data_IF_584654878359
#
_entry.id   IF_584654878359
#
_cell.length_a   1.000
_cell.length_b   1.000
_cell.length_c   1.000
_cell.angle_alpha   90.00
_cell.angle_beta   90.00
_cell.angle_gamma   90.00
#
_symmetry.space_group_name_H-M   'P 1'
#
loop_
_entity.id
_entity.type
_entity.pdbx_description
1 polymer ?
#
# COMPACT_ATOMS: atom_id res chain seq x y z
N UNK A 1 2.34 17.05 25.92
CA UNK A 1 4.00 17.56 25.92
C UNK A 1 4.21 17.45 24.77
N UNK A 2 4.56 18.40 23.88
CA UNK A 2 5.08 18.72 22.52
C UNK A 2 6.69 18.59 23.07
N UNK A 3 7.11 16.96 22.32
CA UNK A 3 8.55 16.94 22.23
C UNK A 3 9.69 17.86 21.42
N UNK A 4 9.92 18.63 21.51
CA UNK A 4 11.08 19.24 21.12
C UNK A 4 11.93 18.41 20.08
N UNK A 5 12.40 18.28 19.33
CA UNK A 5 13.30 17.87 18.34
C UNK A 5 14.29 18.56 18.11
N UNK A 6 15.23 18.09 19.30
CA UNK A 6 16.60 18.96 19.08
C UNK A 6 17.38 18.12 17.78
N UNK A 7 16.99 19.01 16.93
CA UNK A 7 17.87 19.11 15.08
C UNK A 7 19.34 19.58 15.10
N UNK A 8 19.83 19.49 16.60
CA UNK A 8 21.11 19.59 16.35
C UNK A 8 22.03 18.23 15.53
N UNK A 9 21.99 18.51 14.26
CA UNK A 9 22.71 18.41 12.99
C UNK A 9 24.30 17.49 13.76
N UNK A 10 25.10 16.10 14.07
CA UNK A 10 25.79 15.83 14.49
C UNK A 10 27.56 16.73 13.60
N UNK A 11 27.54 17.55 13.62
CA UNK A 11 28.72 18.31 12.27
C UNK A 11 29.83 17.19 12.77
N UNK A 12 29.77 16.83 11.40
CA UNK A 12 30.83 14.99 10.57
C UNK A 12 31.92 16.11 11.47
N UNK A 13 32.74 14.83 12.06
CA UNK A 13 34.01 15.54 12.55
C UNK A 13 35.39 15.53 11.41
N UNK A 14 35.37 16.70 11.47
CA UNK A 14 37.06 16.72 10.02
C UNK A 14 37.63 15.88 10.65
N UNK A 15 37.59 14.59 9.68
CA UNK A 15 38.37 13.47 9.92
C UNK A 15 39.95 14.02 9.51
N UNK A 16 40.06 14.60 8.88
CA UNK A 16 40.93 15.52 7.98
C UNK A 16 41.53 16.78 8.16
N UNK A 17 41.82 17.35 9.30
CA UNK A 17 41.99 18.55 9.97
C UNK A 17 43.78 18.54 10.14
N UNK A 18 44.48 18.29 9.00
CA UNK A 18 45.78 19.00 8.80
C UNK A 18 46.24 20.56 9.62
N UNK A 19 47.18 20.38 10.54
CA UNK A 19 47.93 21.68 10.72
C UNK A 19 47.33 22.51 10.16
N UNK A 20 47.17 23.36 9.95
CA UNK A 20 47.50 24.96 8.72
C UNK A 20 48.92 25.22 9.24
N UNK A 21 50.02 25.36 8.55
CA UNK A 21 50.71 26.18 8.56
C UNK A 21 50.52 27.48 8.33
N UNK A 22 49.84 28.34 9.40
CA UNK A 22 49.51 29.75 9.45
C UNK A 22 50.68 30.00 9.49
N UNK A 23 51.70 31.07 8.47
CA UNK A 23 52.27 32.08 8.36
C UNK A 23 51.55 33.11 9.41
N UNK A 24 51.67 33.51 10.20
CA UNK A 24 51.84 34.93 10.66
C UNK A 24 52.47 35.63 9.76
N UNK A 25 51.07 36.84 9.12
CA UNK A 25 51.33 38.06 8.07
C UNK A 25 52.69 38.85 8.65
N UNK A 26 52.29 39.30 10.20
CA UNK A 26 53.23 39.90 10.78
C UNK A 26 55.41 39.43 10.56
N UNK A 27 55.13 38.46 9.91
CA UNK A 27 56.56 37.80 10.49
C UNK A 27 57.05 38.15 8.50
N UNK A 28 56.24 38.56 7.52
CA UNK A 28 56.55 38.59 6.13
C UNK A 28 57.08 40.05 6.41
N UNK A 29 58.61 40.53 5.41
CA UNK A 29 59.29 41.66 5.06
C UNK A 29 57.97 42.50 3.98
N UNK A 30 57.04 41.86 3.26
CA UNK A 30 56.41 42.75 2.18
C UNK A 30 55.04 42.20 2.38
N UNK A 31 54.07 43.23 1.73
CA UNK A 31 52.40 42.91 2.14
C UNK A 31 52.18 41.99 1.13
N UNK A 32 51.88 40.77 1.40
CA UNK A 32 51.29 39.83 0.55
C UNK A 32 50.17 40.05 -0.70
N UNK A 33 49.28 40.95 -0.09
CA UNK A 33 47.94 41.57 -0.87
C UNK A 33 48.27 42.02 -2.08
N UNK A 34 49.72 42.49 -2.21
CA UNK A 34 49.97 43.30 -3.17
C UNK A 34 50.40 41.88 -4.59
N UNK A 35 50.32 40.87 -4.22
CA UNK A 35 50.33 39.79 -5.41
C UNK A 35 48.93 39.57 -6.13
N UNK A 36 47.96 40.19 -5.00
CA UNK A 36 46.62 39.90 -5.99
C UNK A 36 45.60 41.16 -6.81
N UNK A 37 46.93 41.75 -6.70
CA UNK A 37 46.57 43.21 -7.35
C UNK A 37 46.78 42.68 -8.96
N UNK A 38 45.69 43.38 -9.66
CA UNK A 38 45.56 43.52 -11.17
C UNK A 38 46.91 44.29 -11.47
N UNK A 39 47.71 45.29 -10.90
CA UNK A 39 48.34 46.36 -11.12
C UNK A 39 49.44 45.95 -10.72
N UNK A 40 50.15 44.55 -10.41
CA UNK A 40 51.11 44.46 -9.35
C UNK A 40 52.58 44.65 -10.38
N UNK A 41 52.96 45.65 -9.76
CA UNK A 41 54.62 45.85 -10.95
C UNK A 41 56.07 45.24 -10.09
N UNK A 42 56.54 44.82 -9.99
CA UNK A 42 57.81 44.25 -9.76
C UNK A 42 59.06 44.94 -8.95
N UNK A 43 59.07 45.86 -9.99
CA UNK A 43 60.07 47.29 -9.26
C UNK A 43 59.66 48.31 -7.95
N UNK A 44 58.43 48.23 -8.36
CA UNK A 44 57.25 48.75 -7.36
C UNK A 44 57.55 48.00 -6.08
N UNK A 45 56.93 46.37 -6.04
CA UNK A 45 57.23 46.00 -5.02
C UNK A 45 58.52 45.55 -4.54
N UNK A 46 59.61 45.80 -5.04
CA UNK A 46 60.96 45.51 -4.43
C UNK A 46 61.66 46.43 -4.32
N UNK A 47 61.42 47.96 -4.69
CA UNK A 47 61.53 48.59 -3.86
C UNK A 47 60.84 49.48 -2.30
N UNK A 48 59.76 48.66 -2.52
CA UNK A 48 59.09 48.73 -0.88
C UNK A 48 59.11 48.11 -0.49
N UNK A 49 59.76 46.29 -0.40
CA UNK A 49 60.90 45.36 0.38
C UNK A 49 61.37 45.94 0.57
N UNK A 50 62.78 45.98 -0.21
CA UNK A 50 64.12 46.52 -0.11
C UNK A 50 64.38 47.49 1.29
N UNK A 51 63.48 48.83 1.27
CA UNK A 51 62.85 49.17 2.63
C UNK A 51 62.91 48.93 4.16
N UNK A 52 62.23 47.23 3.70
CA UNK A 52 62.00 46.48 5.04
C UNK A 52 62.95 45.90 5.78
N UNK A 53 63.77 45.08 4.69
CA UNK A 53 64.86 43.49 4.37
C UNK A 53 65.75 43.68 3.48
N UNK A 54 66.82 43.02 3.70
CA UNK A 54 68.04 42.88 2.86
C UNK A 54 67.68 41.60 1.90
N UNK A 55 68.49 41.26 0.54
CA UNK A 55 67.86 40.79 -0.43
C UNK A 55 67.65 39.29 -0.08
N UNK A 56 68.27 38.78 0.68
CA UNK A 56 68.15 37.31 0.93
C UNK A 56 67.12 36.82 2.26
N UNK A 57 66.57 37.92 2.72
CA UNK A 57 65.34 37.79 3.90
C UNK A 57 64.18 38.18 2.60
N UNK A 58 64.18 38.73 1.72
CA UNK A 58 63.09 38.84 0.99
C UNK A 58 63.27 37.37 0.34
N UNK A 59 64.18 37.10 -0.18
CA UNK A 59 63.79 35.87 -1.03
C UNK A 59 63.83 34.60 0.22
N UNK A 60 63.76 34.34 1.22
CA UNK A 60 63.59 33.48 1.96
C UNK A 60 61.96 33.83 2.14
N UNK A 61 61.45 34.97 2.54
CA UNK A 61 60.21 35.01 2.98
C UNK A 61 59.01 34.74 2.04
N UNK A 62 59.50 35.19 0.61
CA UNK A 62 58.85 34.49 -0.94
C UNK A 62 58.95 33.01 -0.35
N UNK A 63 59.92 32.69 -0.39
CA UNK A 63 59.99 31.15 -0.54
C UNK A 63 58.99 30.17 0.89
N UNK A 64 58.95 30.62 1.75
CA UNK A 64 57.75 31.01 2.88
C UNK A 64 56.96 31.10 2.23
N UNK A 65 55.97 32.06 1.84
CA UNK A 65 55.15 32.42 1.62
C UNK A 65 54.83 31.80 0.18
N UNK A 66 55.25 31.05 -0.67
CA UNK A 66 54.60 30.35 -1.51
C UNK A 66 54.20 29.13 -1.35
N UNK A 67 55.39 28.50 -0.03
CA UNK A 67 55.23 27.24 0.39
C UNK A 67 53.82 27.23 1.44
N UNK A 68 53.41 27.74 2.15
CA UNK A 68 52.40 28.60 2.30
C UNK A 68 50.77 28.84 1.12
N UNK A 69 51.08 29.02 0.46
CA UNK A 69 50.33 29.17 -0.97
C UNK A 69 49.96 27.21 -0.88
N UNK A 70 51.01 27.21 -1.70
CA UNK A 70 50.85 25.35 -1.72
C UNK A 70 50.28 24.62 -1.26
N UNK A 71 50.24 25.05 0.25
CA UNK A 71 49.85 24.24 1.30
C UNK A 71 48.51 24.19 1.23
N UNK A 72 47.99 25.68 1.35
CA UNK A 72 46.78 26.35 1.47
C UNK A 72 45.73 25.92 0.27
N UNK A 73 46.60 25.84 -1.00
CA UNK A 73 46.08 25.23 -2.05
C UNK A 73 45.39 23.64 -2.10
N UNK A 74 46.40 22.81 -1.27
CA UNK A 74 45.87 21.55 -1.24
C UNK A 74 45.52 21.38 0.41
N UNK A 75 44.90 22.22 0.91
CA UNK A 75 43.65 21.85 2.13
C UNK A 75 42.71 22.47 1.50
N UNK A 76 42.54 23.50 0.45
CA UNK A 76 41.47 23.76 -0.28
C UNK A 76 40.92 22.42 -1.41
N UNK A 77 41.43 21.97 -1.64
CA UNK A 77 41.35 20.67 -2.83
C UNK A 77 40.75 19.57 -1.78
N UNK A 78 41.67 19.29 -0.60
CA UNK A 78 41.34 18.33 0.39
C UNK A 78 39.75 18.56 0.41
N UNK A 79 39.18 19.74 1.07
CA UNK A 79 38.52 20.78 1.58
C UNK A 79 36.81 20.06 0.63
N UNK A 80 37.43 20.67 -0.84
CA UNK A 80 36.51 20.71 -1.72
C UNK A 80 36.28 19.16 -2.02
N UNK A 81 37.34 17.88 -2.00
CA UNK A 81 36.98 16.92 -2.17
C UNK A 81 36.04 15.94 -1.12
N UNK A 82 36.53 16.49 0.03
CA UNK A 82 35.54 15.49 1.11
C UNK A 82 34.21 15.95 0.71
N UNK A 83 34.15 17.35 0.54
CA UNK A 83 32.96 17.77 0.39
C UNK A 83 31.70 17.08 -0.92
N UNK A 84 33.03 16.19 -2.07
CA UNK A 84 32.54 15.79 -3.22
C UNK A 84 32.17 14.44 -2.34
N UNK A 85 33.07 14.10 -1.87
CA UNK A 85 32.97 12.57 -1.62
C UNK A 85 31.80 11.89 -0.75
N UNK A 86 31.45 12.90 0.22
CA UNK A 86 30.39 12.94 1.46
C UNK A 86 28.94 13.20 0.22
N UNK A 87 28.80 14.51 -0.43
CA UNK A 87 27.36 14.41 -1.78
C UNK A 87 26.91 13.51 -2.42
N UNK A 88 28.56 12.84 -3.04
CA UNK A 88 28.53 11.27 -3.92
C UNK A 88 27.90 10.31 -2.89
N UNK A 89 28.31 10.10 -1.59
CA UNK A 89 27.83 8.71 -1.02
C UNK A 89 26.34 8.86 -0.73
N UNK A 90 25.55 10.38 0.06
CA UNK A 90 24.57 11.03 -0.19
C UNK A 90 23.81 10.40 -1.00
N UNK A 91 23.97 10.96 -2.13
CA UNK A 91 23.30 10.54 -3.59
C UNK A 91 23.42 8.96 -4.07
N UNK A 92 24.56 8.33 -3.47
CA UNK A 92 24.32 6.51 -3.98
C UNK A 92 23.06 6.29 -2.53
N UNK A 93 22.99 6.90 -1.80
CA UNK A 93 22.20 6.55 -0.24
C UNK A 93 20.46 6.99 -0.72
N UNK A 94 20.58 7.77 -1.14
CA UNK A 94 19.06 8.38 -2.32
C UNK A 94 18.72 7.46 -3.20
N UNK A 95 19.81 7.01 -4.23
CA UNK A 95 19.59 5.86 -4.91
C UNK A 95 18.96 4.01 -4.54
N UNK A 96 19.67 4.40 -3.28
CA UNK A 96 18.70 2.91 -3.02
C UNK A 96 17.51 3.20 -2.39
N UNK A 97 17.27 4.36 -1.21
CA UNK A 97 16.02 4.56 -0.75
C UNK A 97 14.77 4.88 -1.81
N UNK A 98 15.03 5.26 -3.37
CA UNK A 98 14.38 4.85 -4.20
C UNK A 98 14.30 3.45 -4.81
N UNK A 99 15.60 2.30 -5.37
CA UNK A 99 15.18 1.27 -5.16
C UNK A 99 14.12 0.26 -4.35
N UNK A 100 14.42 0.48 -2.95
CA UNK A 100 13.34 0.22 -1.99
C UNK A 100 12.40 0.69 -1.86
N UNK A 101 12.31 2.03 -2.36
CA UNK A 101 10.89 2.10 -2.82
C UNK A 101 9.47 1.60 -3.56
N UNK A 102 10.67 1.47 -4.61
CA UNK A 102 10.16 0.73 -5.90
C UNK A 102 9.71 -0.70 -5.63
N UNK A 103 10.70 -1.32 -4.95
CA UNK A 103 10.00 -3.03 -4.74
C UNK A 103 9.45 -3.04 -3.53
N UNK A 104 8.94 -1.76 -2.72
CA UNK A 104 7.99 -2.20 -1.57
C UNK A 104 6.72 -1.68 -3.00
N UNK A 105 6.49 -0.84 -3.45
CA UNK A 105 5.64 -0.49 -4.37
C UNK A 105 5.05 -1.68 -5.36
N UNK A 106 6.27 -2.60 -5.65
CA UNK A 106 5.86 -3.67 -6.80
C UNK A 106 5.72 -4.74 -5.99
N UNK A 107 5.67 -5.17 -4.86
CA UNK A 107 5.43 -6.16 -3.96
C UNK A 107 3.80 -5.82 -3.37
N UNK A 108 3.54 -4.39 -2.79
CA UNK A 108 2.40 -4.23 -2.96
C UNK A 108 1.17 -4.00 -3.87
N UNK A 109 1.76 -4.18 -5.41
CA UNK A 109 0.86 -4.32 -6.27
C UNK A 109 0.30 -5.49 -6.11
N UNK A 110 1.75 -6.54 -6.02
CA UNK A 110 1.21 -8.10 -6.21
C UNK A 110 0.48 -8.47 -5.56
N UNK A 111 0.30 -8.05 -4.29
CA UNK A 111 -0.52 -8.53 -2.98
C UNK A 111 -2.01 -8.10 -3.18
N UNK A 112 -1.88 -6.86 -3.86
CA UNK A 112 -3.34 -5.89 -4.23
C UNK A 112 -4.30 -7.13 -5.22
N UNK A 113 -3.04 -7.19 -6.51
CA UNK A 113 -3.87 -8.21 -7.69
C UNK A 113 -4.09 -9.78 -7.05
N UNK A 114 -2.99 -10.01 -5.82
CA UNK A 114 -3.48 -11.61 -5.49
C UNK A 114 -4.91 -11.43 -4.61
N UNK A 115 -4.85 -10.96 -3.68
CA UNK A 115 -6.17 -10.17 -3.12
C UNK A 115 -7.60 -10.17 -3.82
N UNK A 116 -7.20 -9.16 -5.39
CA UNK A 116 -8.35 -9.21 -6.05
C UNK A 116 -8.79 -10.07 -6.06
N UNK A 117 -7.70 -11.23 -7.27
CA UNK A 117 -8.45 -12.57 -7.22
C UNK A 117 -9.29 -13.41 -6.49
N UNK A 118 -8.36 -13.43 -5.03
CA UNK A 118 -8.84 -14.27 -3.80
C UNK A 118 -10.47 -13.72 -3.57
N UNK A 119 -10.40 -12.45 -3.86
CA UNK A 119 -12.57 -12.22 -3.48
C UNK A 119 -13.03 -11.91 -4.89
N UNK A 120 -12.68 -12.50 -6.24
CA UNK A 120 -13.39 -12.51 -7.66
C UNK A 120 -13.46 -14.43 -6.90
N UNK A 121 -12.76 -14.57 -6.63
CA UNK A 121 -12.75 -16.52 -6.79
C UNK A 121 -13.91 -16.69 -5.88
N UNK A 122 -13.97 -16.23 -4.45
CA UNK A 122 -14.52 -16.49 -3.07
C UNK A 122 -16.59 -15.66 -3.38
N UNK A 123 -15.99 -14.35 -4.42
CA UNK A 123 -17.72 -14.05 -4.65
C UNK A 123 -18.41 -15.19 -5.94
N UNK A 124 -17.50 -15.69 -6.77
CA UNK A 124 -17.85 -16.77 -7.65
C UNK A 124 -18.59 -18.48 -6.78
N UNK A 125 -17.62 -18.56 -5.85
CA UNK A 125 -17.83 -19.88 -4.67
C UNK A 125 -19.22 -19.01 -4.09
N UNK A 126 -19.70 -17.98 -3.94
CA UNK A 126 -20.64 -17.99 -2.96
C UNK A 126 -21.98 -18.14 -3.78
N UNK A 127 -21.93 -17.19 -5.16
CA UNK A 127 -22.72 -17.16 -6.25
C UNK A 127 -23.57 -18.59 -6.35
N UNK A 128 -22.11 -19.75 -6.77
CA UNK A 128 -22.39 -20.85 -6.75
C UNK A 128 -23.46 -21.68 -5.66
N UNK A 129 -22.59 -21.21 -4.56
CA UNK A 129 -23.97 -21.92 -3.40
C UNK A 129 -25.26 -21.19 -2.95
N UNK A 130 -25.44 -19.60 -3.49
CA UNK A 130 -26.75 -19.09 -3.61
C UNK A 130 -27.10 -20.15 -4.74
N UNK A 131 -27.06 -19.98 -5.77
CA UNK A 131 -28.00 -21.22 -7.01
C UNK A 131 -28.16 -22.44 -6.11
N UNK A 132 -26.85 -23.22 -5.68
CA UNK A 132 -27.82 -24.53 -5.11
C UNK A 132 -28.71 -24.55 -4.03
N UNK A 133 -28.86 -23.01 -3.32
CA UNK A 133 -29.77 -22.86 -2.09
C UNK A 133 -30.69 -22.92 -2.92
N UNK A 134 -31.23 -21.62 -3.64
CA UNK A 134 -32.06 -22.14 -4.22
C UNK A 134 -33.03 -23.10 -5.46
N UNK A 135 -32.38 -23.60 -5.58
CA UNK A 135 -32.51 -25.25 -6.18
C UNK A 135 -33.17 -25.87 -4.84
N UNK A 136 -32.47 -26.36 -3.83
CA UNK A 136 -33.06 -27.08 -2.59
C UNK A 136 -34.51 -26.46 -2.44
N UNK A 137 -34.17 -25.03 -1.81
CA UNK A 137 -35.31 -24.25 -1.62
C UNK A 137 -36.68 -24.38 -2.28
N UNK A 138 -36.71 -24.44 -3.58
CA UNK A 138 -37.38 -24.77 -5.31
C UNK A 138 -37.60 -26.32 -4.70
N UNK A 139 -37.67 -27.09 -4.24
CA UNK A 139 -37.28 -28.88 -4.24
C UNK A 139 -37.68 -28.89 -2.84
N UNK A 140 -37.10 -28.20 -1.68
CA UNK A 140 -38.34 -28.23 -0.25
C UNK A 140 -39.74 -27.65 -0.48
N UNK A 141 -39.86 -26.51 -1.20
CA UNK A 141 -41.43 -26.16 -0.99
C UNK A 141 -42.13 -27.31 -2.02
N UNK A 142 -41.85 -27.80 -3.25
CA UNK A 142 -42.48 -28.99 -3.99
C UNK A 142 -42.95 -30.34 -2.88
N UNK A 143 -42.15 -31.06 -2.46
CA UNK A 143 -42.15 -31.55 -0.83
C UNK A 143 -43.18 -31.27 0.05
N UNK A 144 -43.31 -29.64 0.36
CA UNK A 144 -43.99 -29.48 1.25
C UNK A 144 -45.45 -29.44 0.51
N UNK A 145 -45.58 -28.98 -0.27
CA UNK A 145 -46.75 -28.94 -0.78
C UNK A 145 -47.44 -30.49 -1.31
N UNK A 146 -46.87 -31.14 -1.31
CA UNK A 146 -46.84 -32.91 -1.88
C UNK A 146 -47.31 -33.35 -0.86
N UNK A 147 -46.33 -33.09 0.80
CA UNK A 147 -47.42 -33.27 2.05
C UNK A 147 -48.30 -32.63 2.90
N UNK A 148 -48.15 -31.54 2.11
CA UNK A 148 -49.62 -30.94 2.80
C UNK A 148 -51.43 -31.55 1.56
N UNK A 149 -50.59 -31.96 0.51
CA UNK A 149 -51.73 -32.50 -0.39
C UNK A 149 -52.29 -34.01 0.05
N UNK A 150 -50.96 -34.86 0.90
CA UNK A 150 -51.28 -36.22 1.22
C UNK A 150 -51.86 -36.57 2.97
N UNK A 151 -51.81 -34.97 2.81
CA UNK A 151 -52.28 -34.77 4.59
C UNK A 151 -54.07 -34.55 4.42
N UNK A 152 -54.03 -33.73 3.21
CA UNK A 152 -55.65 -33.48 2.84
C UNK A 152 -56.61 -34.58 2.17
N UNK A 153 -55.80 -35.54 1.36
CA UNK A 153 -56.62 -36.59 1.51
C UNK A 153 -56.81 -37.77 2.42
N UNK A 154 -55.84 -37.74 3.30
CA UNK A 154 -55.83 -38.48 4.38
C UNK A 154 -56.97 -37.61 5.17
N UNK A 155 -56.91 -36.68 5.50
CA UNK A 155 -58.14 -36.23 6.61
C UNK A 155 -59.71 -36.55 5.93
N UNK A 156 -59.72 -36.72 4.09
CA UNK A 156 -60.80 -37.04 3.66
C UNK A 156 -60.78 -38.63 3.89
N UNK A 157 -60.33 -39.68 3.45
CA UNK A 157 -60.49 -40.90 3.96
C UNK A 157 -61.12 -40.80 4.79
N UNK A 158 -60.34 -40.55 6.26
CA UNK A 158 -61.01 -40.65 7.93
C UNK A 158 -62.34 -40.01 7.66
N UNK A 159 -62.79 -38.81 7.07
CA UNK A 159 -64.19 -38.54 6.99
C UNK A 159 -64.89 -39.61 6.53
N UNK A 160 -64.53 -40.49 5.34
CA UNK A 160 -65.36 -41.24 4.76
C UNK A 160 -65.26 -42.74 5.33
N UNK A 161 -64.41 -43.14 6.00
CA UNK A 161 -64.18 -44.49 6.59
C UNK A 161 -65.49 -44.60 7.51
N UNK A 162 -66.28 -43.48 7.87
CA UNK A 162 -67.10 -43.59 9.29
C UNK A 162 -67.78 -42.43 9.04
N UNK A 163 -68.65 -42.27 7.81
CA UNK A 163 -70.07 -41.25 7.92
C UNK A 163 -71.07 -41.46 8.76
N UNK A 164 -71.40 -39.88 9.34
CA UNK A 164 -72.54 -40.47 10.27
C UNK A 164 -73.81 -40.60 9.34
N UNK A 165 -74.92 -41.45 10.08
CA UNK A 165 -76.24 -41.62 9.87
C UNK A 165 -77.14 -41.24 11.22
N UNK A 166 -77.85 -39.95 10.66
CA UNK A 166 -78.32 -39.71 9.11
C UNK A 166 -77.01 -38.71 8.90
N UNK A 167 -76.83 -38.16 7.72
CA UNK A 167 -76.05 -37.31 6.90
C UNK A 167 -76.38 -36.16 7.50
N UNK A 168 -75.57 -35.51 8.38
CA UNK A 168 -75.62 -33.75 8.89
C UNK A 168 -74.77 -33.27 7.89
N UNK A 169 -75.36 -31.46 7.42
CA UNK A 169 -75.11 -30.59 6.90
C UNK A 169 -72.93 -30.05 7.26
N UNK A 170 -72.99 -30.14 8.45
CA UNK A 170 -71.95 -29.76 9.28
C UNK A 170 -70.96 -31.09 8.89
N UNK A 171 -71.36 -32.53 8.39
CA UNK A 171 -70.57 -33.33 8.28
C UNK A 171 -70.20 -33.07 6.56
N UNK A 172 -70.88 -32.44 5.75
CA UNK A 172 -70.67 -32.02 4.36
C UNK A 172 -70.18 -30.86 3.83
N UNK A 173 -70.25 -30.33 5.18
CA UNK A 173 -69.36 -29.04 4.65
C UNK A 173 -67.89 -29.10 5.06
N UNK A 174 -67.65 -30.57 6.24
CA UNK A 174 -66.36 -30.87 6.99
C UNK A 174 -65.59 -31.33 5.60
N UNK A 175 -66.56 -32.06 4.72
CA UNK A 175 -66.05 -33.08 3.01
C UNK A 175 -65.45 -31.77 2.42
N UNK A 176 -66.47 -31.20 2.23
CA UNK A 176 -66.56 -30.28 0.96
C UNK A 176 -64.95 -29.14 1.86
N UNK A 177 -64.79 -28.94 2.57
CA UNK A 177 -63.22 -28.46 3.00
C UNK A 177 -62.41 -28.67 2.66
N UNK A 178 -62.40 -30.29 2.41
CA UNK A 178 -61.29 -31.00 2.30
C UNK A 178 -60.92 -31.15 0.78
N UNK A 179 -62.09 -31.10 0.44
CA UNK A 179 -61.79 -31.52 -1.41
C UNK A 179 -61.14 -30.36 -1.72
N UNK A 180 -61.78 -28.87 -1.42
CA UNK A 180 -61.28 -27.57 -1.74
C UNK A 180 -60.00 -27.49 -1.30
N UNK A 181 -59.31 -27.82 0.02
CA UNK A 181 -58.16 -27.86 0.51
C UNK A 181 -57.37 -28.85 -0.42
N UNK A 182 -57.71 -30.37 -0.53
CA UNK A 182 -56.72 -30.84 -1.59
C UNK A 182 -56.50 -30.34 -2.98
N UNK A 183 -58.20 -30.00 -3.35
CA UNK A 183 -58.15 -29.52 -4.91
C UNK A 183 -57.51 -28.19 -4.99
N UNK A 184 -56.95 -27.38 -3.95
CA UNK A 184 -55.75 -26.05 -4.29
C UNK A 184 -54.24 -26.30 -4.20
N UNK A 185 -54.10 -27.66 -4.44
CA UNK A 185 -53.06 -28.14 -4.96
C UNK A 185 -52.64 -28.62 -6.56
N UNK A 186 -54.12 -28.51 -6.93
CA UNK A 186 -53.78 -29.08 -8.61
C UNK A 186 -53.01 -28.90 -9.58
N UNK A 187 -52.71 -27.35 -9.58
CA UNK A 187 -51.92 -26.85 -10.48
C UNK A 187 -49.63 -27.28 -10.25
N UNK A 188 -50.06 -27.47 -8.98
CA UNK A 188 -48.53 -27.23 -8.52
C UNK A 188 -48.37 -28.96 -8.98
N UNK A 189 -49.16 -29.74 -9.95
CA UNK A 189 -48.35 -31.44 -10.13
C UNK A 189 -48.58 -31.38 -11.78
N UNK A 190 -47.66 -31.82 -12.53
CA UNK A 190 -47.07 -31.78 -13.66
C UNK A 190 -48.23 -33.01 -14.01
N UNK A 191 -48.70 -32.89 -15.33
CA UNK A 191 -49.89 -33.59 -16.28
C UNK A 191 -49.68 -35.16 -15.92
N UNK A 192 -48.37 -35.57 -16.12
CA UNK A 192 -48.21 -36.83 -16.12
C UNK A 192 -48.24 -37.35 -14.47
N UNK A 193 -48.26 -36.72 -13.51
CA UNK A 193 -48.33 -37.54 -12.04
C UNK A 193 -49.70 -37.58 -11.40
N UNK A 194 -49.56 -38.97 -10.80
CA UNK A 194 -50.68 -39.57 -10.46
C UNK A 194 -51.55 -38.75 -9.66
N UNK A 195 -50.71 -37.61 -8.41
CA UNK A 195 -51.87 -36.66 -8.02
C UNK A 195 -52.56 -36.32 -9.36
N UNK A 196 -52.48 -35.55 -10.20
CA UNK A 196 -53.05 -35.24 -11.32
C UNK A 196 -54.52 -36.09 -11.55
N UNK A 197 -54.13 -37.25 -11.92
CA UNK A 197 -55.31 -37.95 -12.59
C UNK A 197 -56.14 -38.43 -11.06
N UNK A 198 -56.03 -38.03 -9.74
CA UNK A 198 -56.95 -38.42 -9.00
C UNK A 198 -57.36 -36.75 -8.46
N UNK A 199 -57.32 -35.56 -9.10
CA UNK A 199 -57.82 -34.37 -9.68
C UNK A 199 -58.61 -34.63 -10.50
N UNK A 200 -58.42 -35.40 -11.30
CA UNK A 200 -58.94 -35.55 -12.53
C UNK A 200 -60.44 -36.24 -12.71
N UNK A 201 -60.72 -36.93 -11.37
CA UNK A 201 -61.74 -37.92 -10.79
C UNK A 201 -62.60 -36.95 -10.05
N UNK A 202 -61.89 -36.16 -9.18
CA UNK A 202 -62.57 -35.51 -7.84
C UNK A 202 -63.22 -33.51 -8.39
N UNK A 203 -62.77 -33.51 -9.52
CA UNK A 203 -63.09 -32.56 -9.96
C UNK A 203 -64.24 -32.56 -11.42
N UNK A 204 -65.24 -32.57 -11.75
CA UNK A 204 -65.82 -32.37 -13.33
C UNK A 204 -65.27 -31.57 -14.26
#
# INVERSE_FOLDING_TARGET
MAAVHDDTEPLSPRIFAPSSMIINDSQLCFNKNHFGRSDFDVQRFMNLARRRAGLKQIQQDLRLYLKSLQHSMIELINDDYADFVHLSSNLVGLQNSIDKIDKDIQNGWQEFEMSTRDLVTTAERVETHCEELSHNRMGQAILRDRIAFLSAVQRLYFLLQCPPTPLHVLWLEKVTSCVVDATSFKDMFDDETKERVIFSKVSP
#
